data_IF_584303314333
#
_entry.id   IF_584303314333
#
_cell.length_a   1.000
_cell.length_b   1.000
_cell.length_c   1.000
_cell.angle_alpha   90.00
_cell.angle_beta   90.00
_cell.angle_gamma   90.00
#
_symmetry.space_group_name_H-M   'P 1'
#
loop_
_entity.id
_entity.type
_entity.pdbx_description
1 polymer ?
#
# COMPACT_ATOMS: atom_id res chain seq x y z
N UNK A 1 -17.38 -18.54 -10.69
CA UNK A 1 -17.62 -18.71 -12.38
C UNK A 1 -16.69 -18.07 -12.63
N UNK A 2 -16.10 -18.77 -13.91
CA UNK A 2 -14.82 -18.34 -14.48
C UNK A 2 -14.95 -17.05 -15.68
N UNK A 3 -16.61 -16.71 -16.22
CA UNK A 3 -16.78 -15.81 -16.43
C UNK A 3 -16.49 -14.32 -15.85
N UNK A 4 -17.42 -14.72 -14.40
CA UNK A 4 -17.33 -13.41 -13.53
C UNK A 4 -15.97 -13.12 -13.04
N UNK A 5 -14.68 -14.06 -12.95
CA UNK A 5 -13.39 -14.14 -11.76
C UNK A 5 -13.87 -14.49 -10.47
N UNK A 6 -14.98 -14.94 -9.98
CA UNK A 6 -15.46 -15.33 -9.12
C UNK A 6 -14.74 -17.24 -8.84
N UNK A 7 -14.08 -17.15 -7.97
CA UNK A 7 -13.68 -18.12 -7.38
C UNK A 7 -14.31 -18.89 -6.08
N UNK A 8 -14.55 -20.09 -6.21
CA UNK A 8 -15.51 -21.25 -5.13
C UNK A 8 -15.43 -22.64 -5.23
N UNK A 9 -15.37 -23.08 -4.01
CA UNK A 9 -15.39 -24.37 -3.76
C UNK A 9 -16.90 -25.18 -3.20
N UNK A 10 -16.77 -26.06 -4.06
CA UNK A 10 -18.28 -26.57 -4.29
C UNK A 10 -19.00 -27.22 -3.12
N UNK A 11 -18.24 -28.09 -2.37
CA UNK A 11 -18.16 -29.08 -1.36
C UNK A 11 -18.82 -30.73 -1.30
N UNK A 12 -19.84 -30.66 -2.55
CA UNK A 12 -20.39 -31.64 -2.95
C UNK A 12 -22.08 -31.74 -2.33
N UNK A 13 -22.20 -30.84 -1.39
CA UNK A 13 -23.37 -30.67 -0.59
C UNK A 13 -25.06 -30.45 -1.18
N UNK A 14 -25.02 -30.26 -2.83
CA UNK A 14 -25.86 -30.45 -3.44
C UNK A 14 -27.10 -29.28 -3.19
N UNK A 15 -26.02 -27.85 -3.04
CA UNK A 15 -26.94 -26.68 -2.56
C UNK A 15 -27.14 -25.68 -3.69
N UNK A 16 -28.21 -24.54 -4.02
CA UNK A 16 -28.29 -23.65 -4.92
C UNK A 16 -27.11 -22.60 -4.77
N UNK A 17 -25.95 -22.03 -4.03
CA UNK A 17 -25.08 -21.68 -4.37
C UNK A 17 -23.99 -21.95 -3.13
N UNK A 18 -22.59 -21.79 -3.27
CA UNK A 18 -21.57 -22.03 -2.09
C UNK A 18 -21.94 -21.20 -1.30
N UNK A 19 -21.68 -22.21 -0.25
CA UNK A 19 -21.66 -21.46 1.19
C UNK A 19 -20.47 -20.59 1.72
N UNK A 20 -20.16 -19.22 1.99
CA UNK A 20 -19.52 -18.69 2.48
C UNK A 20 -19.28 -19.30 4.11
N UNK A 21 -19.50 -19.78 4.74
CA UNK A 21 -19.09 -20.77 5.68
C UNK A 21 -17.90 -21.64 5.54
N UNK A 22 -17.98 -22.34 4.29
CA UNK A 22 -17.25 -23.18 4.15
C UNK A 22 -16.02 -22.61 3.17
N UNK A 23 -16.36 -21.80 2.26
CA UNK A 23 -15.74 -20.97 1.70
C UNK A 23 -14.31 -20.06 2.15
N UNK A 24 -14.75 -19.62 3.05
CA UNK A 24 -14.16 -18.47 4.29
C UNK A 24 -12.94 -19.09 4.80
N UNK A 25 -13.27 -20.43 5.15
CA UNK A 25 -12.14 -21.15 6.09
C UNK A 25 -11.30 -21.47 4.43
N UNK A 26 -11.81 -22.15 3.51
CA UNK A 26 -10.77 -22.72 2.30
C UNK A 26 -10.18 -22.14 2.15
N UNK A 27 -10.72 -20.28 1.30
CA UNK A 27 -10.00 -19.15 0.97
C UNK A 27 -9.22 -18.74 1.93
N UNK A 28 -8.90 -18.90 2.93
CA UNK A 28 -8.57 -18.56 4.19
C UNK A 28 -6.66 -19.47 3.90
N UNK A 29 -7.44 -21.13 4.20
CA UNK A 29 -6.67 -21.75 3.89
C UNK A 29 -5.27 -21.94 3.37
N UNK A 30 -5.88 -21.54 1.30
CA UNK A 30 -5.06 -21.46 0.77
C UNK A 30 -4.07 -20.03 0.45
N UNK A 31 -4.82 -18.80 0.68
CA UNK A 31 -4.34 -17.70 0.97
C UNK A 31 -3.26 -17.35 1.68
N UNK A 32 -3.16 -18.29 3.17
CA UNK A 32 -2.10 -17.91 3.74
C UNK A 32 -1.00 -18.53 4.30
N UNK A 33 -0.01 -18.23 4.44
CA UNK A 33 0.97 -18.93 5.15
C UNK A 33 0.49 -19.86 6.50
N UNK A 34 1.40 -21.11 6.98
CA UNK A 34 1.14 -21.78 8.34
C UNK A 34 1.45 -20.77 9.54
N UNK A 35 0.40 -20.77 10.53
CA UNK A 35 0.43 -19.91 11.43
C UNK A 35 -0.09 -18.21 11.34
N UNK A 36 -0.47 -17.80 10.06
CA UNK A 36 -0.34 -16.66 9.49
C UNK A 36 -1.78 -15.95 10.63
N UNK A 37 -2.99 -16.91 10.46
CA UNK A 37 -4.02 -16.49 11.24
C UNK A 37 -4.21 -16.58 12.99
N UNK A 38 -2.83 -17.39 13.15
CA UNK A 38 -3.03 -17.40 14.89
C UNK A 38 -1.85 -15.88 15.38
N UNK A 39 -0.85 -15.39 14.45
CA UNK A 39 -0.15 -14.48 14.20
C UNK A 39 -0.81 -13.30 14.33
N UNK A 40 -2.00 -12.79 13.48
CA UNK A 40 -2.79 -12.31 13.56
C UNK A 40 -3.43 -11.84 14.91
N UNK A 41 -3.75 -12.94 15.74
CA UNK A 41 -4.22 -12.90 17.07
C UNK A 41 -3.15 -12.64 18.69
N UNK A 42 -2.38 -13.33 18.09
CA UNK A 42 -1.14 -13.59 19.34
C UNK A 42 0.00 -12.55 19.14
N UNK A 43 0.38 -12.35 17.92
CA UNK A 43 1.30 -11.01 17.67
C UNK A 43 0.65 -10.29 16.46
N UNK A 44 0.00 -8.99 16.85
CA UNK A 44 -0.42 -7.98 15.88
C UNK A 44 0.53 -7.21 16.00
N UNK A 45 0.46 -6.47 14.23
CA UNK A 45 1.48 -5.52 14.16
C UNK A 45 0.91 -4.24 14.46
N UNK A 46 0.88 -3.91 15.60
CA UNK A 46 0.25 -2.89 16.13
C UNK A 46 0.79 -1.42 15.90
N UNK A 47 2.33 -1.74 15.84
CA UNK A 47 3.06 -0.60 15.04
C UNK A 47 2.83 0.24 13.87
N UNK A 48 2.18 -0.45 13.09
CA UNK A 48 1.56 -0.13 11.25
C UNK A 48 0.54 1.01 11.92
N UNK A 49 0.08 1.20 12.84
CA UNK A 49 -0.83 2.62 13.69
C UNK A 49 -0.23 4.05 13.57
N UNK A 50 1.12 3.88 13.93
CA UNK A 50 1.58 5.32 14.44
C UNK A 50 2.75 5.40 13.23
N UNK A 51 3.76 4.33 12.69
CA UNK A 51 4.66 4.15 11.88
C UNK A 51 4.20 5.24 10.63
N UNK A 52 4.85 5.90 9.83
CA UNK A 52 5.16 6.57 8.57
C UNK A 52 3.52 6.01 7.39
N UNK A 53 2.52 6.71 7.33
CA UNK A 53 1.85 5.73 6.76
C UNK A 53 1.66 7.20 5.18
N UNK A 54 1.36 6.54 4.21
CA UNK A 54 1.34 6.81 2.38
C UNK A 54 -0.13 6.94 2.27
N UNK A 55 -0.98 7.79 1.99
CA UNK A 55 -2.35 8.32 1.83
C UNK A 55 -2.60 9.17 0.29
N UNK A 56 -3.79 9.02 0.26
CA UNK A 56 -3.90 10.04 -0.99
C UNK A 56 -3.41 10.17 -2.46
N UNK A 57 -2.82 8.92 -2.88
CA UNK A 57 -2.93 9.13 -3.78
C UNK A 57 -3.25 8.71 -4.91
N UNK A 58 -3.53 9.15 -6.08
CA UNK A 58 -3.92 8.89 -7.18
C UNK A 58 -4.52 8.14 -7.46
N UNK A 59 -5.45 7.34 -6.97
CA UNK A 59 -5.68 6.19 -8.02
C UNK A 59 -6.82 6.03 -8.85
N UNK A 60 -7.50 5.54 -10.14
CA UNK A 60 -5.99 4.52 -10.54
C UNK A 60 -5.06 4.83 -11.16
N UNK A 61 -5.34 6.03 -11.57
CA UNK A 61 -4.12 7.13 -12.82
C UNK A 61 -2.77 6.53 -12.14
N UNK A 62 -2.17 6.33 -10.91
CA UNK A 62 -0.95 5.62 -10.33
C UNK A 62 -1.21 4.57 -9.34
N UNK A 63 -0.28 3.76 -8.74
CA UNK A 63 -0.30 2.65 -8.09
C UNK A 63 0.99 2.80 -7.57
N UNK A 64 0.77 3.00 -5.87
CA UNK A 64 2.11 1.98 -5.05
C UNK A 64 2.54 0.96 -5.46
N UNK A 65 3.69 0.43 -6.01
CA UNK A 65 4.63 -0.62 -5.94
C UNK A 65 5.16 -0.80 -4.27
N UNK A 66 5.33 0.34 -3.96
CA UNK A 66 6.22 0.24 -2.41
C UNK A 66 6.09 1.24 -1.44
N UNK A 67 5.48 0.56 -0.37
CA UNK A 67 5.45 1.56 0.82
C UNK A 67 5.55 1.15 2.22
N UNK A 68 6.99 0.95 2.17
CA UNK A 68 7.43 0.13 2.98
C UNK A 68 8.58 1.03 4.23
N UNK A 69 8.15 1.12 5.15
CA UNK A 69 8.92 1.84 6.51
C UNK A 69 10.03 0.63 6.89
N UNK A 70 11.27 1.45 7.04
CA UNK A 70 12.56 0.52 7.96
C UNK A 70 12.93 1.14 9.20
N UNK A 71 12.53 0.89 10.54
CA UNK A 71 12.58 1.52 11.47
C UNK A 71 14.07 1.24 12.34
N UNK A 72 14.76 0.95 11.71
CA UNK A 72 15.98 0.88 12.23
C UNK A 72 16.89 1.71 11.44
N UNK A 73 16.67 2.33 10.14
CA UNK A 73 17.41 3.32 9.41
C UNK A 73 16.59 4.86 9.08
N UNK A 74 15.25 4.68 9.99
CA UNK A 74 14.37 5.24 9.89
C UNK A 74 13.90 6.20 8.72
N UNK A 75 13.78 5.50 7.86
CA UNK A 75 13.53 5.73 6.50
C UNK A 75 12.27 4.71 5.54
N UNK A 76 11.14 5.52 4.89
CA UNK A 76 10.07 5.12 4.50
C UNK A 76 10.59 4.90 3.33
N UNK A 77 10.54 4.18 2.51
CA UNK A 77 10.56 3.60 1.30
C UNK A 77 9.24 3.88 0.28
N UNK A 78 8.89 4.97 -0.34
CA UNK A 78 7.85 4.61 -1.52
C UNK A 78 8.27 4.44 -2.79
N UNK A 79 7.71 3.56 -3.75
CA UNK A 79 7.78 3.36 -5.44
C UNK A 79 6.28 3.39 -6.08
N UNK A 80 6.17 4.14 -7.02
CA UNK A 80 5.35 3.96 -8.22
C UNK A 80 5.25 2.93 -9.12
N UNK A 81 4.40 2.52 -9.70
CA UNK A 81 4.26 2.11 -11.40
C UNK A 81 4.17 3.45 -12.10
N UNK A 82 4.26 2.81 -13.50
CA UNK A 82 4.02 3.42 -14.80
C UNK A 82 2.66 4.38 -14.66
N UNK A 83 1.53 4.51 -13.50
CA UNK A 83 0.51 4.54 -13.94
C UNK A 83 -0.39 4.66 -15.50
N UNK A 84 -1.67 4.93 -15.85
CA UNK A 84 -2.35 5.15 -17.25
C UNK A 84 -1.38 5.70 -18.13
N UNK A 85 -1.43 4.75 -19.19
CA UNK A 85 -0.57 5.70 -20.13
C UNK A 85 -1.21 6.90 -20.86
N UNK A 86 -2.30 6.90 -20.26
CA UNK A 86 -3.09 8.12 -21.18
C UNK A 86 -3.02 9.80 -20.62
N UNK A 87 -2.56 9.19 -19.27
CA UNK A 87 -1.82 10.82 -17.74
C UNK A 87 -0.78 10.42 -17.60
N UNK A 88 -0.06 9.71 -18.44
CA UNK A 88 1.91 9.62 -18.19
C UNK A 88 2.44 11.13 -18.41
N UNK A 89 2.94 11.29 -17.13
CA UNK A 89 3.86 12.59 -17.08
C UNK A 89 2.93 13.75 -16.37
N UNK A 90 1.94 13.47 -16.24
CA UNK A 90 0.49 14.48 -15.37
C UNK A 90 1.16 14.69 -14.14
N UNK A 91 1.28 15.93 -13.59
CA UNK A 91 1.27 16.22 -12.17
C UNK A 91 0.24 15.31 -11.64
N UNK A 92 0.70 14.92 -10.50
CA UNK A 92 -0.14 14.37 -9.00
C UNK A 92 1.09 14.77 -7.93
N UNK A 93 0.22 14.04 -6.76
CA UNK A 93 0.75 14.32 -5.20
C UNK A 93 0.23 12.99 -4.55
N UNK A 94 0.74 12.64 -3.65
CA UNK A 94 0.43 11.68 -2.17
C UNK A 94 0.61 12.47 -0.78
N UNK A 95 -0.12 12.31 0.00
CA UNK A 95 0.55 12.32 1.83
C UNK A 95 1.42 11.48 2.43
N UNK A 96 1.96 11.64 3.44
CA UNK A 96 2.33 11.38 4.02
C UNK A 96 2.32 11.70 5.32
N UNK A 97 1.46 10.94 6.32
CA UNK A 97 1.37 10.95 8.02
C UNK A 97 2.29 10.12 8.67
N UNK A 98 2.00 10.62 10.50
CA UNK A 98 2.91 9.96 11.30
C UNK A 98 4.31 10.11 11.69
N UNK A 99 4.33 11.10 10.82
CA UNK A 99 5.56 12.13 10.64
C UNK A 99 5.95 13.39 10.97
N UNK A 100 7.32 13.66 11.60
CA UNK A 100 7.69 15.25 11.59
C UNK A 100 7.91 16.15 10.62
N UNK A 101 6.92 16.75 10.06
CA UNK A 101 7.36 17.27 8.45
C UNK A 101 7.99 18.38 8.61
N UNK A 102 8.47 18.82 9.70
CA UNK A 102 9.65 20.20 9.88
C UNK A 102 11.17 19.10 9.66
N UNK A 103 11.32 17.79 9.86
CA UNK A 103 12.19 17.24 10.07
C UNK A 103 12.23 16.04 9.25
N UNK A 104 12.68 15.97 8.43
CA UNK A 104 12.97 14.75 7.03
C UNK A 104 13.91 15.49 6.28
N UNK A 105 14.26 14.26 5.12
CA UNK A 105 14.52 14.81 4.09
C UNK A 105 14.57 14.19 3.08
N UNK A 106 14.35 13.97 1.46
CA UNK A 106 13.31 13.61 0.70
C UNK A 106 14.54 13.72 -0.73
N UNK A 107 14.48 12.20 -1.13
CA UNK A 107 14.83 12.25 -2.12
C UNK A 107 14.14 11.40 -2.90
N UNK A 108 13.99 12.00 -4.48
CA UNK A 108 13.12 11.26 -5.63
C UNK A 108 14.56 10.70 -7.15
N UNK A 109 13.84 9.54 -7.03
CA UNK A 109 14.84 9.12 -8.71
C UNK A 109 16.49 9.12 -7.72
N UNK A 110 16.96 9.14 -6.68
CA UNK A 110 18.61 9.44 -6.22
C UNK A 110 18.58 10.18 -5.88
N UNK A 111 17.91 11.50 -6.10
CA UNK A 111 18.32 12.84 -5.61
C UNK A 111 17.97 13.64 -5.07
N UNK A 112 18.28 14.61 -4.28
CA UNK A 112 17.90 15.36 -3.31
C UNK A 112 16.86 16.42 -3.91
N UNK A 113 15.48 16.11 -3.15
CA UNK A 113 14.11 17.17 -3.37
C UNK A 113 13.76 18.09 -2.54
N UNK A 114 13.28 19.38 -3.50
CA UNK A 114 12.47 20.16 -2.52
C UNK A 114 10.85 20.15 -2.88
N UNK A 115 10.58 19.27 -3.39
CA UNK A 115 9.33 19.12 -4.15
C UNK A 115 7.77 18.63 -3.11
N UNK A 116 7.86 19.25 -2.14
CA UNK A 116 6.97 19.10 -1.18
C UNK A 116 6.79 20.17 -0.01
N UNK A 117 5.09 20.27 0.22
CA UNK A 117 4.82 21.16 1.44
C UNK A 117 4.32 20.41 2.45
N UNK A 118 4.16 21.13 3.51
CA UNK A 118 3.30 20.75 4.80
C UNK A 118 1.69 21.03 4.92
N UNK A 119 1.15 20.47 4.65
CA UNK A 119 -0.23 20.20 4.62
C UNK A 119 -1.27 19.83 5.85
N UNK A 120 -1.61 20.45 6.56
CA UNK A 120 -2.73 19.86 7.67
C UNK A 120 -1.98 19.76 8.90
N UNK A 121 -0.01 19.39 8.61
CA UNK A 121 0.55 18.70 9.50
C UNK A 121 0.84 17.31 9.45
N UNK A 122 0.85 17.45 7.52
CA UNK A 122 1.77 16.11 7.06
C UNK A 122 2.36 16.92 5.88
N UNK A 123 3.29 16.15 5.23
CA UNK A 123 3.96 16.65 4.13
C UNK A 123 3.45 16.00 3.06
N UNK A 124 2.80 16.69 2.08
CA UNK A 124 2.56 16.46 0.30
C UNK A 124 3.69 16.60 -0.20
N UNK A 125 4.21 15.33 -1.23
CA UNK A 125 5.01 15.47 -1.99
C UNK A 125 4.19 15.52 -3.49
N UNK A 126 4.93 16.99 -4.27
CA UNK A 126 4.39 16.37 -5.61
C UNK A 126 5.56 15.76 -6.59
N UNK A 127 4.70 14.54 -7.64
CA UNK A 127 5.53 14.41 -8.64
C UNK A 127 4.74 14.02 -9.77
N UNK A 128 4.95 13.77 -10.55
CA UNK A 128 4.17 13.09 -11.86
C UNK A 128 3.83 11.57 -11.83
N UNK A 129 3.01 11.61 -12.99
CA UNK A 129 2.44 10.00 -12.60
C UNK A 129 3.48 9.33 -13.76
N UNK A 130 4.10 8.31 -13.38
CA UNK A 130 5.35 7.40 -13.53
C UNK A 130 5.90 6.73 -12.80
N UNK A 131 6.75 6.04 -13.19
CA UNK A 131 7.80 5.04 -11.92
C UNK A 131 8.67 6.06 -11.83
N UNK A 132 8.81 6.30 -10.02
CA UNK A 132 9.49 6.98 -9.60
C UNK A 132 9.72 6.08 -8.22
N UNK A 133 10.88 6.57 -7.75
CA UNK A 133 11.28 5.76 -6.26
C UNK A 133 11.53 7.36 -5.44
N UNK A 134 11.05 7.11 -4.30
CA UNK A 134 10.77 8.39 -2.87
C UNK A 134 11.47 7.53 -1.65
N UNK A 135 12.38 8.32 -1.15
CA UNK A 135 13.45 7.86 0.13
C UNK A 135 13.06 8.77 0.98
N UNK A 136 12.20 8.68 2.10
CA UNK A 136 12.17 9.86 3.42
C UNK A 136 12.31 9.20 4.49
N UNK A 137 13.86 10.38 4.58
CA UNK A 137 14.57 10.06 6.12
C UNK A 137 14.01 10.62 7.24
N UNK A 138 13.56 10.36 8.10
CA UNK A 138 12.81 10.86 9.24
C UNK A 138 13.56 10.93 10.67
#
# INVERSE_FOLDING_TARGET
DRPSGEFTWGFGLNEPYPRGQLNGPMATAEAISRNAMWGIYNKPNLRKFIEPTVYGVDFPNICLTQATYDADQSTLVIATDQGLPTVSGQPTSFRITNVNPRAFSLKVDGELSEQWEIVNGDIEVSTTIGEHTFLINL
#
